data_IF_925559694781
#
_entry.id   IF_925559694781
#
_cell.length_a   1.000
_cell.length_b   1.000
_cell.length_c   1.000
_cell.angle_alpha   90.00
_cell.angle_beta   90.00
_cell.angle_gamma   90.00
#
_symmetry.space_group_name_H-M   'P 1'
#
loop_
_entity.id
_entity.type
_entity.pdbx_description
1 polymer ?
#
# COMPACT_ATOMS: atom_id res chain seq x y z
N UNK A 1 -30.20 -26.91 3.19
CA UNK A 1 -29.66 -26.71 4.84
C UNK A 1 -28.50 -25.41 4.57
N UNK A 2 -28.64 -24.67 5.58
CA UNK A 2 -28.22 -23.30 5.66
C UNK A 2 -27.56 -22.40 4.27
N UNK A 3 -28.38 -21.33 4.14
CA UNK A 3 -28.39 -20.00 4.24
C UNK A 3 -27.52 -19.69 5.70
N UNK A 4 -26.62 -19.32 5.44
CA UNK A 4 -25.50 -18.53 6.72
C UNK A 4 -25.18 -16.94 5.71
N UNK A 5 -26.66 -16.28 5.74
CA UNK A 5 -27.00 -14.68 6.07
C UNK A 5 -25.44 -14.16 6.50
N UNK A 6 -25.54 -13.20 5.60
CA UNK A 6 -26.48 -11.75 5.23
C UNK A 6 -26.40 -10.75 6.07
N UNK A 7 -25.22 -10.67 7.18
CA UNK A 7 -24.79 -9.77 8.37
C UNK A 7 -23.72 -8.28 7.19
N UNK A 8 -24.91 -7.37 7.12
CA UNK A 8 -23.98 -6.57 6.36
C UNK A 8 -22.86 -6.12 7.45
N UNK A 9 -21.73 -6.22 7.39
CA UNK A 9 -20.67 -5.95 8.06
C UNK A 9 -21.02 -4.37 8.80
N UNK A 10 -21.34 -4.04 9.97
CA UNK A 10 -21.28 -3.01 10.60
C UNK A 10 -20.15 -2.30 10.87
N UNK A 11 -19.23 -3.40 10.93
CA UNK A 11 -17.44 -2.46 10.23
C UNK A 11 -17.62 -1.77 9.56
N UNK A 12 -17.51 -0.31 9.93
CA UNK A 12 -17.47 0.73 8.78
C UNK A 12 -15.84 -0.18 7.57
N UNK A 13 -16.73 0.23 6.19
CA UNK A 13 -15.77 -0.16 5.35
C UNK A 13 -13.74 0.62 5.40
N UNK A 14 -12.93 -0.51 5.00
CA UNK A 14 -11.85 -0.07 5.37
C UNK A 14 -12.04 0.88 4.72
N UNK A 15 -11.16 2.01 5.61
CA UNK A 15 -10.68 3.39 4.45
C UNK A 15 -9.19 3.34 4.35
N UNK A 16 -8.40 3.84 3.38
CA UNK A 16 -6.94 4.24 3.23
C UNK A 16 -6.61 4.46 4.31
N UNK A 17 -7.08 5.62 5.13
CA UNK A 17 -6.38 5.81 6.61
C UNK A 17 -6.23 4.81 7.25
N UNK A 18 -7.60 3.98 7.29
CA UNK A 18 -7.27 2.52 8.36
C UNK A 18 -6.47 1.70 8.35
N UNK A 19 -6.23 1.61 6.78
CA UNK A 19 -5.43 0.86 6.13
C UNK A 19 -4.13 0.85 6.48
N UNK A 20 -3.46 2.36 6.21
CA UNK A 20 -2.27 3.12 6.85
C UNK A 20 -2.33 2.77 7.99
N UNK A 21 -2.99 3.39 8.85
CA UNK A 21 -2.68 3.24 10.62
C UNK A 21 -2.12 1.97 10.89
N UNK A 22 -2.84 0.99 10.62
CA UNK A 22 -2.77 -0.51 10.95
C UNK A 22 -1.73 -0.97 10.36
N UNK A 23 -0.69 -0.69 9.07
CA UNK A 23 0.34 -1.25 8.80
C UNK A 23 1.60 -0.47 9.11
N UNK A 24 1.16 0.65 9.70
CA UNK A 24 2.15 1.39 10.55
C UNK A 24 2.13 0.84 12.00
N UNK A 25 0.94 0.36 12.86
CA UNK A 25 1.57 -0.63 13.96
C UNK A 25 2.20 -1.82 13.71
N UNK A 26 2.16 -2.27 12.33
CA UNK A 26 2.85 -3.58 12.56
C UNK A 26 4.22 -3.14 12.37
N UNK A 27 4.25 -2.03 11.09
CA UNK A 27 5.76 -1.39 11.13
C UNK A 27 6.49 -1.03 12.54
N UNK A 28 6.02 -0.31 13.88
CA UNK A 28 6.05 -0.13 14.63
C UNK A 28 6.60 -1.69 15.71
N UNK A 29 5.77 -2.77 15.66
CA UNK A 29 5.73 -3.86 16.41
C UNK A 29 7.15 -4.85 15.51
N UNK A 30 7.63 -4.78 14.30
CA UNK A 30 8.61 -4.92 13.71
C UNK A 30 9.68 -4.29 14.22
N UNK A 31 9.98 -3.05 14.42
CA UNK A 31 10.92 -2.05 14.85
C UNK A 31 11.78 -2.29 16.55
N UNK A 32 10.32 -2.55 17.45
CA UNK A 32 10.46 -2.67 18.14
C UNK A 32 11.14 -4.52 18.50
N UNK A 33 10.66 -5.41 17.96
CA UNK A 33 11.75 -6.82 17.07
C UNK A 33 13.37 -6.74 16.56
N UNK A 34 13.49 -5.64 15.79
CA UNK A 34 14.72 -5.27 15.27
C UNK A 34 15.31 -5.06 16.31
N UNK A 35 15.18 -4.21 17.32
CA UNK A 35 15.88 -2.95 18.33
C UNK A 35 16.25 -4.42 19.41
N UNK A 36 15.50 -5.25 19.47
CA UNK A 36 15.74 -6.09 20.61
C UNK A 36 16.71 -7.33 19.89
N UNK A 37 16.90 -7.55 18.91
CA UNK A 37 17.70 -8.29 18.36
C UNK A 37 19.34 -7.65 17.83
N UNK A 38 18.78 -6.07 17.27
CA UNK A 38 20.28 -5.42 17.18
C UNK A 38 20.86 -5.22 19.10
N UNK A 39 20.00 -5.26 20.09
CA UNK A 39 20.80 -5.26 20.89
C UNK A 39 21.54 -6.51 21.71
N UNK A 40 20.97 -7.75 21.14
CA UNK A 40 21.33 -9.25 21.43
C UNK A 40 22.78 -9.18 20.51
N UNK A 41 22.49 -8.85 19.20
CA UNK A 41 23.95 -9.07 18.12
C UNK A 41 24.74 -8.01 18.73
N UNK A 42 24.68 -6.66 19.57
CA UNK A 42 25.55 -6.20 20.41
C UNK A 42 26.34 -6.97 20.94
N UNK A 43 25.63 -7.44 22.22
CA UNK A 43 25.79 -8.05 23.36
C UNK A 43 26.92 -9.59 22.62
N UNK A 44 26.60 -10.20 21.67
CA UNK A 44 27.43 -11.11 21.08
C UNK A 44 29.14 -10.50 20.79
N UNK A 45 28.67 -9.35 19.87
CA UNK A 45 30.02 -8.32 19.42
C UNK A 45 31.16 -8.41 20.33
N UNK A 46 30.30 -7.70 21.68
CA UNK A 46 31.21 -7.76 22.88
C UNK A 46 31.67 -8.39 23.54
N UNK A 47 31.11 -9.71 23.39
CA UNK A 47 31.84 -11.13 23.85
C UNK A 47 32.35 -11.47 23.07
N UNK A 48 32.59 -11.79 21.72
CA UNK A 48 33.09 -12.37 20.56
C UNK A 48 34.59 -11.56 20.53
N UNK A 49 34.40 -10.76 20.86
CA UNK A 49 36.07 -9.34 20.82
C UNK A 49 36.75 -9.84 22.19
N UNK A 50 36.05 -10.09 23.23
CA UNK A 50 37.11 -10.44 24.57
C UNK A 50 37.47 -12.02 24.26
N UNK A 51 37.03 -13.02 23.51
CA UNK A 51 37.46 -14.01 23.47
C UNK A 51 38.47 -14.45 22.46
N UNK A 52 39.65 -15.39 23.22
CA UNK A 52 40.47 -15.81 22.04
C UNK A 52 39.48 -17.16 21.25
N UNK A 53 40.58 -17.04 20.02
CA UNK A 53 40.54 -18.50 19.16
C UNK A 53 39.68 -19.28 19.63
N UNK A 54 38.97 -20.20 19.16
CA UNK A 54 39.00 -21.87 19.46
C UNK A 54 36.93 -22.11 19.55
N UNK A 55 36.69 -23.14 19.84
CA UNK A 55 35.88 -23.82 20.06
C UNK A 55 34.23 -22.92 20.51
N UNK A 56 34.46 -22.22 21.47
CA UNK A 56 33.80 -21.29 22.36
C UNK A 56 33.49 -20.39 21.92
N UNK A 57 34.45 -19.72 21.36
CA UNK A 57 34.25 -18.32 20.24
C UNK A 57 33.26 -19.40 18.85
N UNK A 58 33.82 -20.15 18.41
CA UNK A 58 32.99 -20.92 17.28
C UNK A 58 31.60 -20.63 17.51
N UNK A 59 30.94 -21.39 18.44
CA UNK A 59 29.90 -21.46 19.06
C UNK A 59 29.06 -20.40 19.75
N UNK A 60 29.37 -19.42 19.97
CA UNK A 60 28.83 -17.60 19.99
C UNK A 60 28.52 -17.04 18.63
N UNK A 61 29.64 -17.45 17.72
CA UNK A 61 30.06 -16.97 16.51
C UNK A 61 28.84 -17.58 15.77
N UNK A 62 28.54 -19.04 15.94
CA UNK A 62 27.20 -19.50 15.01
C UNK A 62 25.72 -19.23 16.03
N UNK A 63 25.50 -18.48 16.80
CA UNK A 63 24.54 -18.30 17.37
C UNK A 63 24.08 -16.83 16.60
N UNK A 64 25.41 -16.43 17.35
CA UNK A 64 25.11 -14.97 16.38
C UNK A 64 24.46 -14.49 15.11
N UNK A 65 25.53 -15.57 14.41
CA UNK A 65 24.61 -15.45 12.64
C UNK A 65 22.83 -15.78 12.39
N UNK A 66 22.48 -17.07 13.50
CA UNK A 66 21.24 -16.95 13.60
C UNK A 66 20.49 -16.03 13.71
N UNK A 67 21.02 -15.28 14.55
CA UNK A 67 19.90 -13.55 15.14
C UNK A 67 20.23 -12.83 14.14
N UNK A 68 21.27 -12.64 13.24
CA UNK A 68 21.44 -11.91 12.22
C UNK A 68 20.64 -11.99 10.66
N UNK A 69 20.24 -13.25 10.49
CA UNK A 69 19.41 -13.84 9.63
C UNK A 69 18.51 -13.42 10.03
N UNK A 70 17.59 -13.52 11.35
CA UNK A 70 16.61 -13.20 11.82
C UNK A 70 16.20 -11.83 11.61
N UNK A 71 17.15 -11.03 12.39
CA UNK A 71 16.66 -9.76 12.00
C UNK A 71 16.59 -9.26 10.28
N UNK A 72 17.46 -9.63 9.55
CA UNK A 72 17.78 -9.73 7.88
C UNK A 72 16.11 -9.91 7.07
N UNK A 73 15.59 -10.95 7.96
CA UNK A 73 14.35 -11.55 7.53
C UNK A 73 13.26 -10.17 8.37
N UNK A 74 13.54 -10.14 8.88
CA UNK A 74 12.35 -8.77 9.69
C UNK A 74 12.97 -7.67 9.06
N UNK A 75 13.68 -6.64 8.97
CA UNK A 75 14.12 -6.06 8.24
C UNK A 75 13.54 -5.99 6.86
N UNK A 76 13.67 -6.95 6.21
CA UNK A 76 12.71 -6.97 4.97
C UNK A 76 11.53 -7.02 4.73
N UNK A 77 10.76 -7.74 5.71
CA UNK A 77 9.90 -7.26 5.66
C UNK A 77 8.65 -5.97 6.19
N UNK A 78 9.71 -5.60 7.19
CA UNK A 78 9.54 -3.95 7.48
C UNK A 78 9.54 -2.99 6.74
N UNK A 79 11.00 -2.87 5.76
CA UNK A 79 10.47 -2.54 4.28
C UNK A 79 9.66 -2.46 3.04
N UNK A 80 9.54 -3.33 3.15
CA UNK A 80 8.18 -4.50 2.12
C UNK A 80 7.25 -3.73 2.75
N UNK A 81 6.82 -3.41 4.12
CA UNK A 81 5.46 -2.91 4.70
C UNK A 81 5.77 -1.36 4.61
N UNK A 82 6.93 -0.78 5.03
CA UNK A 82 7.03 0.77 4.55
C UNK A 82 6.70 1.00 2.80
N UNK A 83 7.04 0.58 2.02
CA UNK A 83 6.61 0.56 0.54
C UNK A 83 5.18 0.30 0.65
N UNK A 84 4.80 -0.46 0.79
CA UNK A 84 2.72 -0.55 1.51
C UNK A 84 2.32 0.59 2.13
N UNK A 85 2.67 0.66 2.79
CA UNK A 85 2.21 2.29 3.37
C UNK A 85 2.34 3.37 2.34
N UNK A 86 3.62 3.46 1.70
CA UNK A 86 3.74 4.75 0.96
C UNK A 86 2.96 4.82 0.06
N UNK A 87 2.58 3.65 -0.86
CA UNK A 87 1.85 3.48 -1.92
C UNK A 87 0.51 4.33 -1.40
N UNK A 88 -0.35 3.28 0.16
CA UNK A 88 -1.10 4.10 0.15
C UNK A 88 -1.54 5.51 0.76
N UNK A 89 -0.54 5.85 0.78
CA UNK A 89 -0.18 7.37 1.18
C UNK A 89 -0.04 8.14 0.06
N UNK A 90 0.26 7.67 -0.80
CA UNK A 90 0.42 8.49 -2.12
C UNK A 90 -1.02 8.55 -2.83
N UNK A 91 -1.79 7.19 -2.44
CA UNK A 91 -3.00 6.92 -3.49
C UNK A 91 -4.35 7.85 -2.59
N UNK A 92 -4.26 8.10 -1.24
CA UNK A 92 -4.48 8.80 -0.03
C UNK A 92 -4.85 10.33 -0.76
N UNK A 93 -3.39 11.08 -0.99
CA UNK A 93 -2.97 12.34 -1.53
C UNK A 93 -4.15 12.46 -3.07
N UNK A 94 -3.73 11.65 -3.67
CA UNK A 94 -4.25 11.12 -4.80
C UNK A 94 -5.91 11.44 -4.78
N UNK A 95 -6.16 10.86 -4.07
CA UNK A 95 -8.12 10.56 -3.62
C UNK A 95 -8.49 12.04 -2.96
N UNK A 96 -7.47 12.87 -1.72
CA UNK A 96 -7.61 13.79 -1.48
C UNK A 96 -7.78 15.31 -2.61
N UNK A 97 -6.96 15.14 -3.36
CA UNK A 97 -6.96 16.10 -4.70
C UNK A 97 -8.04 15.88 -5.52
N UNK A 98 -8.22 14.28 -5.64
CA UNK A 98 -9.54 14.38 -6.71
C UNK A 98 -11.14 14.78 -6.01
N UNK A 99 -10.99 14.81 -4.53
CA UNK A 99 -12.06 15.41 -4.00
C UNK A 99 -12.69 16.57 -3.47
N UNK A 100 -11.11 17.79 -3.68
CA UNK A 100 -11.12 19.22 -3.97
C UNK A 100 -11.21 19.38 -5.23
N UNK A 101 -10.98 18.77 -6.33
CA UNK A 101 -11.64 19.16 -7.42
C UNK A 101 -13.02 18.94 -7.85
N UNK A 102 -13.56 17.73 -7.25
CA UNK A 102 -14.96 17.63 -7.40
C UNK A 102 -15.64 18.52 -6.45
N UNK A 103 -15.26 19.12 -5.26
CA UNK A 103 -16.08 20.44 -4.57
C UNK A 103 -15.57 21.52 -5.26
N UNK A 104 -14.80 21.71 -6.29
CA UNK A 104 -14.42 22.77 -7.50
C UNK A 104 -15.42 22.80 -8.17
N UNK A 105 -15.59 21.51 -8.75
CA UNK A 105 -16.73 21.02 -9.79
C UNK A 105 -17.83 21.55 -9.23
N UNK A 106 -18.36 21.09 -8.64
CA UNK A 106 -19.86 21.03 -7.81
C UNK A 106 -20.10 22.76 -7.46
N UNK A 107 -19.20 23.27 -6.92
CA UNK A 107 -19.51 24.96 -6.57
C UNK A 107 -19.36 25.70 -7.81
N UNK A 108 -18.70 25.23 -8.83
CA UNK A 108 -18.52 25.66 -10.61
C UNK A 108 -20.35 25.23 -11.02
N UNK A 109 -20.73 24.15 -10.94
CA UNK A 109 -21.89 24.13 -11.24
C UNK A 109 -23.15 23.90 -10.83
N UNK A 110 -23.01 24.65 -9.39
CA UNK A 110 -24.00 25.51 -8.78
C UNK A 110 -23.75 27.09 -9.34
N UNK A 111 -22.61 27.11 -9.29
CA UNK A 111 -22.20 28.98 -10.12
C UNK A 111 -22.95 29.71 -11.38
N UNK A 112 -22.67 27.91 -12.29
CA UNK A 112 -23.19 28.04 -13.81
C UNK A 112 -24.92 27.98 -13.37
N UNK A 113 -25.29 27.19 -12.89
CA UNK A 113 -26.79 27.20 -12.67
C UNK A 113 -27.32 28.73 -12.28
N UNK A 114 -26.60 29.54 -11.45
CA UNK A 114 -27.17 30.33 -11.00
C UNK A 114 -27.18 32.14 -12.05
N UNK A 115 -26.02 31.80 -12.81
CA UNK A 115 -25.48 32.56 -13.71
C UNK A 115 -26.64 32.28 -14.72
N UNK A 116 -27.24 30.93 -15.38
CA UNK A 116 -27.91 30.64 -16.39
C UNK A 116 -29.27 31.40 -15.82
N UNK A 117 -29.68 31.50 -14.50
CA UNK A 117 -30.56 32.89 -14.24
C UNK A 117 -30.83 33.49 -14.25
N UNK A 118 -29.69 34.38 -14.15
CA UNK A 118 -29.67 35.92 -14.13
C UNK A 118 -29.87 36.09 -15.32
N UNK A 119 -28.73 35.47 -16.33
CA UNK A 119 -28.14 36.41 -17.23
C UNK A 119 -28.51 35.41 -19.01
N UNK A 120 -29.45 34.99 -18.61
CA UNK A 120 -30.67 34.42 -19.43
C UNK A 120 -30.28 35.02 -21.20
N UNK A 121 -29.33 33.33 -21.73
CA UNK A 121 -29.04 33.65 -22.86
C UNK A 121 -27.44 33.82 -23.23
N UNK A 122 -26.41 33.65 -22.52
CA UNK A 122 -24.90 33.80 -22.62
C UNK A 122 -24.68 32.44 -22.64
N UNK A 123 -24.04 32.38 -23.92
CA UNK A 123 -23.49 31.02 -24.39
C UNK A 123 -23.34 29.45 -23.70
N UNK A 124 -24.46 29.21 -24.11
CA UNK A 124 -24.95 27.80 -23.04
C UNK A 124 -23.81 26.72 -23.90
N UNK A 125 -23.62 27.18 -25.15
CA UNK A 125 -22.83 25.83 -25.62
C UNK A 125 -21.34 25.51 -25.19
N UNK A 126 -20.64 26.58 -24.37
CA UNK A 126 -19.08 26.11 -24.16
C UNK A 126 -19.01 25.90 -22.96
N UNK A 127 -20.76 25.80 -22.13
CA UNK A 127 -20.78 25.31 -20.52
C UNK A 127 -21.26 23.71 -21.12
N UNK A 128 -21.66 23.51 -22.06
CA UNK A 128 -22.19 22.40 -22.26
C UNK A 128 -21.03 20.99 -22.84
N UNK A 129 -20.33 22.19 -23.22
CA UNK A 129 -18.54 20.97 -23.55
C UNK A 129 -17.93 20.83 -22.40
N UNK A 130 -17.64 21.74 -21.52
CA UNK A 130 -17.38 21.97 -20.05
C UNK A 130 -18.11 20.80 -19.00
N UNK A 131 -19.91 20.57 -19.52
CA UNK A 131 -19.99 19.31 -18.59
C UNK A 131 -19.67 17.71 -19.27
N UNK A 132 -19.68 18.15 -20.43
CA UNK A 132 -18.96 16.87 -21.13
C UNK A 132 -17.75 16.02 -20.82
N UNK A 133 -16.58 17.00 -20.58
CA UNK A 133 -15.45 17.08 -20.26
C UNK A 133 -15.49 16.42 -18.95
N UNK A 134 -16.82 17.10 -18.12
CA UNK A 134 -16.45 16.46 -16.25
C UNK A 134 -17.16 15.28 -16.11
N UNK A 135 -17.68 14.84 -17.44
CA UNK A 135 -18.61 13.38 -17.09
C UNK A 135 -17.59 12.40 -17.28
N UNK A 136 -16.87 13.07 -18.17
CA UNK A 136 -15.20 11.85 -18.50
C UNK A 136 -14.51 11.70 -17.48
N UNK A 137 -14.02 12.85 -16.86
CA UNK A 137 -13.53 12.94 -15.40
C UNK A 137 -13.72 12.14 -14.45
N UNK A 138 -14.91 12.09 -14.40
CA UNK A 138 -15.70 11.64 -13.25
C UNK A 138 -15.85 9.90 -13.59
N UNK A 139 -15.85 9.61 -14.71
CA UNK A 139 -15.69 7.93 -15.18
C UNK A 139 -14.10 7.99 -15.08
N UNK A 140 -13.42 8.57 -15.38
CA UNK A 140 -11.92 8.16 -15.39
C UNK A 140 -11.87 8.31 -13.40
N UNK A 141 -11.99 8.90 -13.00
CA UNK A 141 -12.10 8.74 -11.71
C UNK A 141 -12.08 7.63 -10.73
N UNK A 142 -13.75 7.12 -11.65
CA UNK A 142 -14.44 5.76 -11.24
C UNK A 142 -13.16 4.41 -11.18
N UNK A 143 -13.02 4.66 -12.86
CA UNK A 143 -12.20 3.78 -13.24
C UNK A 143 -10.52 3.70 -12.39
N UNK A 144 -10.14 4.87 -12.28
CA UNK A 144 -8.82 4.96 -11.39
C UNK A 144 -9.39 3.72 -9.99
N UNK A 145 -10.41 4.48 -9.11
CA UNK A 145 -10.78 3.30 -8.11
C UNK A 145 -10.92 2.22 -8.20
N UNK A 146 -11.50 1.77 -9.49
CA UNK A 146 -11.82 0.60 -10.03
C UNK A 146 -10.24 -0.13 -9.82
N UNK A 147 -9.53 0.50 -10.71
CA UNK A 147 -8.10 -0.38 -11.21
C UNK A 147 -7.29 -0.26 -9.82
N UNK A 148 -7.29 0.64 -9.03
CA UNK A 148 -6.61 0.52 -7.67
C UNK A 148 -7.32 -0.86 -6.76
N UNK A 149 -8.88 -0.32 -6.58
CA UNK A 149 -9.34 -1.82 -6.14
C UNK A 149 -9.36 -3.24 -6.78
N UNK A 150 -8.56 -2.94 -8.50
CA UNK A 150 -8.43 -4.45 -9.14
C UNK A 150 -6.93 -4.73 -8.65
N UNK A 151 -6.07 -3.64 -8.41
CA UNK A 151 -4.52 -3.66 -8.36
C UNK A 151 -4.22 -4.99 -6.78
N UNK A 152 -5.48 -5.04 -5.99
CA UNK A 152 -5.44 -5.74 -5.09
C UNK A 152 -6.33 -7.05 -5.15
N UNK A 153 -6.65 -7.47 -6.54
CA UNK A 153 -6.99 -8.55 -6.48
C UNK A 153 -6.22 -9.27 -7.16
N UNK A 154 -4.99 -9.22 -6.65
CA UNK A 154 -3.97 -10.99 -7.33
C UNK A 154 -4.74 -11.89 -7.06
N UNK A 155 -5.01 -12.97 -7.73
CA UNK A 155 -5.37 -14.01 -7.06
C UNK A 155 -4.03 -14.67 -6.08
N UNK A 156 -4.72 -15.46 -5.09
CA UNK A 156 -4.12 -15.75 -4.27
C UNK A 156 -3.70 -17.42 -4.81
N UNK A 157 -3.14 -17.40 -6.48
CA UNK A 157 -2.39 -18.53 -6.84
C UNK A 157 -1.60 -18.27 -7.87
N UNK A 158 -0.36 -17.94 -6.60
CA UNK A 158 0.74 -18.23 -7.33
C UNK A 158 1.36 -19.53 -6.59
N UNK A 159 0.38 -20.73 -7.60
CA UNK A 159 1.30 -21.89 -7.93
C UNK A 159 2.98 -22.07 -7.24
N UNK A 160 3.40 -22.50 -6.49
CA UNK A 160 4.82 -22.81 -6.12
C UNK A 160 5.49 -24.12 -7.48
N UNK A 161 5.00 -24.03 -8.82
CA UNK A 161 5.46 -25.43 -8.90
C UNK A 161 5.83 -24.55 -10.47
N UNK A 162 5.48 -23.34 -11.21
CA UNK A 162 6.10 -22.88 -12.47
C UNK A 162 7.56 -22.71 -12.92
N UNK A 163 8.29 -22.76 -11.52
CA UNK A 163 10.17 -22.75 -12.22
C UNK A 163 10.41 -23.89 -12.57
N UNK A 164 9.56 -24.91 -13.05
CA UNK A 164 10.44 -25.79 -13.39
C UNK A 164 10.30 -26.11 -14.95
N UNK A 165 11.43 -25.97 -15.51
CA UNK A 165 11.94 -26.41 -16.64
C UNK A 165 11.38 -26.54 -18.11
N UNK A 166 11.49 -25.65 -19.09
CA UNK A 166 12.04 -26.06 -20.78
C UNK A 166 12.22 -24.74 -21.16
N UNK A 167 13.50 -24.98 -21.49
CA UNK A 167 14.22 -25.22 -22.97
C UNK A 167 13.91 -24.24 -23.86
N UNK A 168 15.08 -23.68 -24.71
CA UNK A 168 15.74 -24.08 -25.82
C UNK A 168 15.51 -22.63 -26.58
N UNK A 169 16.58 -22.24 -27.36
CA UNK A 169 16.94 -21.75 -28.42
C UNK A 169 17.53 -20.22 -28.55
N UNK A 170 18.96 -20.00 -28.25
CA UNK A 170 19.59 -19.36 -28.85
C UNK A 170 21.03 -19.51 -29.84
N UNK A 171 20.73 -20.40 -30.96
CA UNK A 171 22.12 -20.76 -31.90
C UNK A 171 22.24 -19.14 -32.51
N UNK A 172 23.01 -18.58 -32.10
CA UNK A 172 24.45 -17.83 -33.20
C UNK A 172 25.30 -17.03 -32.00
#
# INVERSE_FOLDING_TARGET
MNRLFGAKSTAPKPTLNSAISNVDTRIESLDVKLAKLNAELGAYQQKLAKMRDGPGKTAIKQKALKVLQQRKMYESQRDQLQSQSWNMEQAGMMQDNLKNTMTTIDAMKTTTKELRKQYGKVNIDKIEKLQDEMADLMDMGNDIQDAISRSYDVPEDVDESETGCRAGGAWR
#
